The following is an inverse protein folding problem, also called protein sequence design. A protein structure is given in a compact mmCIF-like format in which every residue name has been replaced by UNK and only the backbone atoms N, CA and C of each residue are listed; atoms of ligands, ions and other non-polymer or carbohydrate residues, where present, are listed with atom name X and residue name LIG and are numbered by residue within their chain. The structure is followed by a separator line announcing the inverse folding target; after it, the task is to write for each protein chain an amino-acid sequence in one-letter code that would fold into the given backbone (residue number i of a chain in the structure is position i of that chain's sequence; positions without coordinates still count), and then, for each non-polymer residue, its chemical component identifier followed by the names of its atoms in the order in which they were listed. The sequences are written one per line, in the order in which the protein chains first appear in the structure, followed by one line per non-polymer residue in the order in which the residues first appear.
data_IF_941475389022
#
_entry.id   IF_941475389022
#
_cell.length_a   1.000
_cell.length_b   1.000
_cell.length_c   1.000
_cell.angle_alpha   90.00
_cell.angle_beta   90.00
_cell.angle_gamma   90.00
#
_symmetry.space_group_name_H-M   'P 1'
#
loop_
_entity.id
_entity.type
_entity.pdbx_description
1 polymer ?
#
# COMPACT_ATOMS: atom_id res chain seq x y z
N UNK A 1 6.93 -9.42 17.48
CA UNK A 1 6.02 -8.59 17.20
C UNK A 1 6.50 -7.03 16.48
N UNK A 2 6.71 -6.70 14.91
CA UNK A 2 6.94 -6.13 14.31
C UNK A 2 6.08 -4.69 14.74
N UNK A 3 7.02 -3.76 14.39
CA UNK A 3 5.90 -2.50 14.40
C UNK A 3 5.28 -2.18 13.31
N UNK A 4 4.50 -1.44 12.87
CA UNK A 4 3.93 -0.63 11.56
C UNK A 4 5.40 -0.15 10.60
N UNK A 5 5.86 0.59 11.21
CA UNK A 5 7.31 1.07 10.75
C UNK A 5 8.02 -0.86 9.92
N UNK A 6 8.43 -1.15 10.82
CA UNK A 6 9.27 -2.73 10.45
C UNK A 6 8.00 -3.17 9.20
N UNK A 7 6.94 -3.56 9.17
CA UNK A 7 6.23 -3.93 7.98
C UNK A 7 6.24 -3.31 6.98
N UNK A 8 6.25 -2.18 6.99
CA UNK A 8 6.47 -1.11 5.97
C UNK A 8 7.87 -1.73 5.31
N UNK A 9 9.14 -1.66 5.90
CA UNK A 9 10.23 -1.46 5.51
C UNK A 9 10.27 -2.78 4.96
N UNK A 10 10.09 -4.02 5.35
CA UNK A 10 9.54 -5.43 4.83
C UNK A 10 8.83 -5.49 3.83
N UNK A 11 8.14 -5.04 3.63
CA UNK A 11 7.32 -4.77 2.07
C UNK A 11 7.72 -4.38 1.15
N UNK A 12 8.70 -2.85 1.87
CA UNK A 12 9.42 -2.33 0.36
C UNK A 12 10.41 -3.28 -0.23
N UNK A 13 11.00 -3.83 1.06
CA UNK A 13 11.90 -4.90 0.87
C UNK A 13 11.91 -5.90 -0.24
N UNK A 14 10.54 -6.90 -0.13
CA UNK A 14 9.84 -7.54 -0.56
C UNK A 14 9.60 -7.22 -1.79
N UNK A 15 9.31 -5.71 -2.42
CA UNK A 15 8.75 -5.03 -3.30
C UNK A 15 10.16 -5.36 -4.21
N UNK A 16 10.49 -4.95 -3.75
CA UNK A 16 12.14 -4.37 -4.37
C UNK A 16 12.62 -5.66 -5.26
N UNK A 17 12.58 -6.76 -4.56
CA UNK A 17 12.86 -8.30 -4.62
C UNK A 17 11.84 -8.93 -5.79
N UNK A 18 11.06 -8.27 -6.08
CA UNK A 18 9.73 -8.81 -6.95
C UNK A 18 9.08 -9.91 -6.15
N UNK A 19 9.08 -9.71 -5.04
CA UNK A 19 8.86 -11.16 -4.22
C UNK A 19 6.61 -10.68 -3.55
N UNK A 20 5.99 -10.48 -4.55
CA UNK A 20 4.69 -9.88 -4.28
C UNK A 20 3.62 -10.03 -2.96
N UNK A 21 4.02 -11.97 -3.25
CA UNK A 21 3.26 -12.28 -2.36
C UNK A 21 3.90 -12.11 -0.80
N UNK A 22 5.05 -11.92 -0.50
CA UNK A 22 5.49 -11.33 0.79
C UNK A 22 5.38 -9.89 1.00
N UNK A 23 5.68 -9.47 0.14
CA UNK A 23 4.72 -7.70 0.07
C UNK A 23 3.98 -7.15 0.38
N UNK A 24 2.56 -7.85 0.01
CA UNK A 24 1.09 -7.94 0.19
C UNK A 24 1.21 -7.91 1.38
N UNK A 25 1.30 -9.24 1.89
CA UNK A 25 1.62 -9.55 3.60
C UNK A 25 1.84 -8.49 4.34
N UNK A 26 3.19 -8.02 4.33
CA UNK A 26 3.97 -6.70 5.16
C UNK A 26 2.91 -5.74 4.82
N UNK A 27 2.93 -5.16 3.33
CA UNK A 27 1.87 -4.10 3.66
C UNK A 27 0.52 -4.31 4.43
N UNK A 28 -0.22 -4.84 3.63
CA UNK A 28 -1.59 -5.61 4.72
C UNK A 28 -1.75 -5.34 6.40
N UNK A 29 -0.19 -5.55 6.83
CA UNK A 29 -0.26 -5.58 8.08
C UNK A 29 -0.30 -4.05 8.88
N UNK A 30 0.63 -3.19 8.13
CA UNK A 30 0.83 -1.73 8.23
C UNK A 30 -0.67 -1.71 7.97
N UNK A 31 -1.57 -1.34 7.01
CA UNK A 31 -2.89 -1.32 6.81
C UNK A 31 -3.62 -1.44 8.29
N UNK A 32 -3.58 -2.70 8.96
CA UNK A 32 -4.58 -3.35 10.08
C UNK A 32 -3.64 -2.59 10.85
N UNK A 33 -2.45 -2.20 11.16
CA UNK A 33 -2.44 -0.79 12.10
C UNK A 33 -3.23 0.38 11.68
N UNK A 34 -4.58 0.99 12.29
CA UNK A 34 -5.52 2.22 11.94
C UNK A 34 -4.64 3.55 12.64
N UNK A 35 -3.45 4.10 13.44
CA UNK A 35 -3.17 4.89 13.88
C UNK A 35 -1.85 4.98 13.20
N UNK A 36 -1.46 4.51 12.29
CA UNK A 36 -0.15 3.36 11.66
C UNK A 36 0.06 5.25 10.60
N UNK A 37 0.79 6.52 10.88
CA UNK A 37 1.34 7.18 9.56
C UNK A 37 1.95 6.38 7.93
N UNK A 38 2.00 5.65 8.25
CA UNK A 38 2.67 5.15 6.93
C UNK A 38 1.25 3.80 6.16
N UNK A 39 0.22 4.05 6.77
CA UNK A 39 -0.88 3.48 6.41
C UNK A 39 -1.65 3.61 4.49
N UNK A 40 -1.03 5.24 4.19
CA UNK A 40 -1.83 5.53 3.10
C UNK A 40 -0.52 5.23 2.34
N UNK A 41 0.76 5.43 2.63
CA UNK A 41 1.84 4.84 1.83
C UNK A 41 1.72 3.26 1.32
N UNK A 42 1.17 2.53 2.94
CA UNK A 42 1.35 1.14 2.14
C UNK A 42 -0.01 0.76 1.38
N UNK A 43 -0.99 1.31 1.16
CA UNK A 43 -2.53 1.23 0.55
C UNK A 43 -1.86 1.29 -1.02
N UNK A 44 -0.67 2.78 -1.19
CA UNK A 44 -0.85 2.86 -2.51
C UNK A 44 0.15 2.03 -2.85
N UNK A 45 1.24 1.26 -2.41
CA UNK A 45 1.91 0.19 -2.39
C UNK A 45 1.08 -1.31 -2.57
N UNK A 46 0.28 -1.49 -2.23
CA UNK A 46 -0.94 -2.61 -2.60
C UNK A 46 -1.53 -2.28 -3.93
N UNK A 47 -1.99 -1.43 -4.00
CA UNK A 47 -2.47 -0.90 -5.14
C UNK A 47 -1.27 -1.08 -6.11
N UNK A 48 -0.27 -1.20 -6.02
CA UNK A 48 1.02 -0.67 -7.59
C UNK A 48 1.80 -2.16 -7.56
N UNK A 49 1.47 -3.40 -6.74
CA UNK A 49 1.59 -4.87 -6.46
C UNK A 49 0.48 -5.14 -7.83
N UNK A 50 -0.94 -5.14 -7.26
CA UNK A 50 -2.20 -5.18 -7.87
C UNK A 50 -1.89 -5.25 -9.40
N UNK A 51 -1.08 -3.44 -9.80
CA UNK A 51 -1.59 -3.18 -10.96
C UNK A 51 -0.45 -3.90 -11.88
N UNK A 52 0.53 -4.10 -11.27
CA UNK A 52 1.50 -4.96 -11.52
C UNK A 52 1.17 -6.02 -11.93
N UNK A 53 0.65 -6.87 -11.29
CA UNK A 53 0.17 -8.55 -11.54
C UNK A 53 -1.04 -8.28 -12.11
N UNK A 54 -1.59 -7.01 -12.81
CA UNK A 54 -2.53 -7.34 -14.24
C UNK A 54 -4.40 -7.21 -12.99
N UNK A 55 -4.02 -6.98 -11.97
CA UNK A 55 -5.35 -6.69 -11.10
C UNK A 55 -6.00 -5.46 -11.03
N UNK A 56 -6.00 -4.97 -12.49
CA UNK A 56 -6.95 -3.45 -12.04
C UNK A 56 -7.90 -3.11 -11.26
N UNK A 57 -8.76 -4.07 -11.36
CA UNK A 57 -9.81 -3.91 -10.09
C UNK A 57 -9.33 -3.19 -8.36
N UNK A 58 -8.55 -4.22 -8.52
CA UNK A 58 -8.22 -4.36 -6.87
C UNK A 58 -7.40 -3.45 -6.88
N UNK A 59 -6.69 -2.90 -7.65
CA UNK A 59 -5.21 -1.78 -7.28
C UNK A 59 -6.07 -0.45 -7.24
N UNK A 60 -7.35 -0.47 -8.57
CA UNK A 60 -7.86 0.88 -8.22
C UNK A 60 -9.04 0.81 -6.65
N UNK A 61 -9.35 -0.40 -6.16
CA UNK A 61 -10.12 -0.26 -5.11
C UNK A 61 -9.25 0.34 -3.62
N UNK A 62 -7.25 -0.47 -4.00
CA UNK A 62 -6.23 0.47 -2.73
C UNK A 62 -6.40 1.95 -2.82
N UNK A 63 -6.31 2.00 -4.31
CA UNK A 63 -5.46 3.75 -4.75
C UNK A 63 -6.95 4.43 -4.28
N UNK A 64 -8.22 4.04 -4.71
CA UNK A 64 -9.80 5.43 -4.03
C UNK A 64 -9.87 4.90 -2.61
N UNK A 65 -9.20 3.41 -2.04
CA UNK A 65 -9.34 3.80 -0.31
C UNK A 65 -8.34 4.67 -0.03
N UNK A 66 -6.89 4.88 -0.14
CA UNK A 66 -6.33 6.43 -0.15
C UNK A 66 -6.50 7.62 -0.13
N UNK A 67 -7.43 7.74 -1.22
CA UNK A 67 -8.15 9.39 -1.88
C UNK A 67 -9.04 9.15 -0.71
N UNK A 68 -10.24 8.03 -0.16
CA UNK A 68 -11.36 8.27 0.52
C UNK A 68 -11.10 8.71 2.04
N UNK A 69 -9.82 8.27 2.14
CA UNK A 69 -9.54 8.18 3.79
C UNK A 69 -8.68 9.10 4.28
N UNK A 70 -7.94 9.77 3.19
CA UNK A 70 -6.41 10.63 3.46
C UNK A 70 -6.41 11.46 2.37
N UNK A 71 -7.31 12.58 1.72
CA UNK A 71 -7.85 13.12 0.83
C UNK A 71 -6.51 14.18 0.91
N UNK A 72 -6.01 15.06 1.86
CA UNK A 72 -5.11 15.62 1.78
C UNK A 72 -3.41 14.95 1.97
N UNK A 73 -3.33 13.64 1.65
CA UNK A 73 -1.97 13.44 1.84
C UNK A 73 -1.39 13.05 0.69
N UNK A 74 -0.20 13.24 0.58
CA UNK A 74 1.05 13.18 -0.68
C UNK A 74 0.63 11.55 -1.25
N UNK A 75 0.51 11.10 -1.01
CA UNK A 75 0.08 9.48 -0.96
C UNK A 75 -1.14 9.39 -1.95
N UNK A 76 -2.37 9.85 -0.91
CA UNK A 76 -3.76 10.41 -2.37
C UNK A 76 -3.41 11.28 -3.65
N UNK A 77 -2.49 12.22 -3.49
CA UNK A 77 -1.96 12.80 -4.97
C UNK A 77 -1.64 11.65 -5.70
N UNK A 78 -0.63 10.83 -5.25
CA UNK A 78 -0.04 9.58 -6.19
C UNK A 78 -1.23 8.73 -6.56
N UNK A 79 -1.81 8.39 -5.65
CA UNK A 79 -3.05 7.85 -6.00
C UNK A 79 -4.21 8.11 -7.10
N UNK A 80 -4.29 9.75 -7.16
CA UNK A 80 -5.12 9.77 -7.88
C UNK A 80 -4.55 9.87 -9.41
N UNK A 81 -3.29 9.80 -9.40
CA UNK A 81 -2.68 9.77 -10.76
C UNK A 81 -2.71 8.08 -11.35
N UNK A 82 -3.33 7.35 -10.80
CA UNK A 82 -3.70 6.11 -10.72
C UNK A 82 -5.18 5.78 -11.32
N UNK A 83 -6.12 6.52 -11.16
CA UNK A 83 -7.43 6.48 -11.34
C UNK A 83 -8.41 7.20 -12.25
#
# INVERSE_FOLDING_TARGET
TFTPNSHYWLGQLYFAKKQDKEAVKSFAAVVSYKDSNKRADALVKLGDIAARNNNATQAKKYYQQVVTEYPNSASAKVAKTHL
#
